data_IF_324939472452
#
_entry.id   IF_324939472452
#
_cell.length_a   1.000
_cell.length_b   1.000
_cell.length_c   1.000
_cell.angle_alpha   90.00
_cell.angle_beta   90.00
_cell.angle_gamma   90.00
#
_symmetry.space_group_name_H-M   'P 1'
#
loop_
_entity.id
_entity.type
_entity.pdbx_description
1 polymer ?
#
# COMPACT_ATOMS: atom_id res chain seq x y z
N UNK A 1 -24.92 0.36 -1.00
CA UNK A 1 -24.23 -0.92 -0.80
C UNK A 1 -23.43 -1.18 0.21
N UNK A 2 -23.07 -2.41 0.04
CA UNK A 2 -22.42 -3.08 1.21
C UNK A 2 -21.22 -4.45 0.49
N UNK A 3 -20.17 -4.40 1.45
CA UNK A 3 -19.03 -4.89 0.95
C UNK A 3 -18.48 -6.13 2.08
N UNK A 4 -19.21 -7.33 2.22
CA UNK A 4 -18.93 -7.95 2.99
C UNK A 4 -17.36 -8.69 2.89
N UNK A 5 -17.03 -9.09 2.03
CA UNK A 5 -15.58 -9.56 2.00
C UNK A 5 -14.47 -8.42 1.68
N UNK A 6 -14.65 -7.06 1.62
CA UNK A 6 -13.91 -6.22 2.39
C UNK A 6 -13.54 -5.80 3.51
N UNK A 7 -15.35 -5.40 4.13
CA UNK A 7 -15.16 -5.89 5.34
C UNK A 7 -14.64 -7.14 6.18
N UNK A 8 -14.48 -8.44 5.84
CA UNK A 8 -13.50 -9.35 6.23
C UNK A 8 -12.18 -9.31 6.59
N UNK A 9 -11.68 -8.45 5.05
CA UNK A 9 -10.23 -8.45 4.87
C UNK A 9 -9.67 -7.04 5.93
N UNK A 10 -10.67 -5.86 6.19
CA UNK A 10 -10.50 -4.91 6.98
C UNK A 10 -10.36 -5.45 8.43
N UNK A 11 -11.27 -6.11 8.76
CA UNK A 11 -11.05 -6.88 10.28
C UNK A 11 -10.38 -7.82 10.74
N UNK A 12 -9.61 -8.71 9.77
CA UNK A 12 -8.09 -9.52 9.56
C UNK A 12 -7.33 -8.55 9.88
N UNK A 13 -7.51 -7.67 8.86
CA UNK A 13 -5.76 -6.88 9.18
C UNK A 13 -5.93 -6.16 10.96
N UNK A 14 -7.19 -5.90 11.07
CA UNK A 14 -7.44 -4.74 12.27
C UNK A 14 -7.31 -5.49 13.27
N UNK A 15 -6.92 -7.01 13.58
CA UNK A 15 -6.65 -7.94 14.17
C UNK A 15 -5.64 -8.29 14.40
N UNK A 16 -4.93 -8.67 13.34
CA UNK A 16 -3.53 -9.35 12.80
C UNK A 16 -2.36 -8.02 12.56
N UNK A 17 -2.90 -7.03 12.62
CA UNK A 17 -2.05 -6.22 12.15
C UNK A 17 -1.70 -5.62 10.36
N UNK A 18 -0.65 -4.95 10.30
CA UNK A 18 -0.64 -4.93 8.51
C UNK A 18 -0.17 -6.30 8.02
N UNK A 19 1.40 -7.14 8.80
CA UNK A 19 2.03 -7.86 8.70
C UNK A 19 0.63 -9.06 7.89
N UNK A 20 -0.50 -9.14 8.21
CA UNK A 20 -1.16 -9.93 7.68
C UNK A 20 -1.29 -9.90 6.26
N UNK A 21 -2.11 -8.75 6.23
CA UNK A 21 -1.70 -8.36 4.40
C UNK A 21 -0.37 -9.15 3.87
N UNK A 22 1.03 -8.46 4.02
CA UNK A 22 1.74 -9.35 3.76
C UNK A 22 2.79 -10.21 3.67
N UNK A 23 1.81 -11.47 5.22
CA UNK A 23 2.76 -12.24 4.88
C UNK A 23 1.16 -13.35 5.59
N UNK A 24 0.68 -13.03 5.75
CA UNK A 24 -0.60 -13.82 6.12
C UNK A 24 -1.64 -14.10 4.91
N UNK A 25 -2.84 -15.00 5.59
CA UNK A 25 -3.86 -15.33 5.10
C UNK A 25 -4.06 -14.46 3.65
N UNK A 26 -4.94 -13.23 3.63
CA UNK A 26 -5.09 -12.25 3.04
C UNK A 26 -4.17 -11.85 1.49
N UNK A 27 -2.93 -12.24 2.20
CA UNK A 27 -1.80 -12.18 1.12
C UNK A 27 -2.07 -12.82 0.47
N UNK A 28 -2.17 -14.33 1.02
CA UNK A 28 -1.77 -15.55 -0.04
C UNK A 28 -3.13 -15.41 -0.82
N UNK A 29 -4.42 -15.07 -1.09
CA UNK A 29 -5.49 -14.91 -1.55
C UNK A 29 -5.40 -13.82 -2.43
N UNK A 30 -4.32 -12.92 -1.74
CA UNK A 30 -4.69 -11.64 -3.29
C UNK A 30 -3.72 -12.13 -4.27
N UNK A 31 -2.44 -12.90 -4.16
CA UNK A 31 -1.14 -13.59 -5.06
C UNK A 31 -2.06 -14.23 -5.45
N UNK A 32 -2.83 -15.48 -5.03
CA UNK A 32 -4.23 -16.50 -5.88
C UNK A 32 -4.43 -16.37 -6.88
N UNK A 33 -5.05 -14.84 -6.45
CA UNK A 33 -6.36 -13.88 -7.15
C UNK A 33 -5.77 -13.67 -8.59
N UNK A 34 -4.51 -12.65 -8.15
CA UNK A 34 -4.04 -12.29 -9.27
C UNK A 34 -2.92 -13.02 -10.42
N UNK A 35 -2.66 -14.46 -9.46
CA UNK A 35 -2.02 -15.02 -10.34
C UNK A 35 -3.17 -15.94 -11.32
N UNK A 36 -3.95 -16.18 -10.88
CA UNK A 36 -5.20 -16.47 -11.84
C UNK A 36 -6.17 -16.00 -12.75
N UNK A 37 -5.37 -14.51 -12.48
CA UNK A 37 -5.70 -13.74 -13.62
C UNK A 37 -4.59 -13.23 -14.92
N UNK A 38 -3.32 -14.05 -14.79
CA UNK A 38 -1.68 -14.07 -15.11
C UNK A 38 -1.35 -13.02 -15.07
N UNK A 39 -1.32 -12.56 -13.66
CA UNK A 39 -0.26 -11.96 -13.46
C UNK A 39 0.80 -12.35 -12.95
N UNK A 40 1.83 -11.48 -12.38
CA UNK A 40 3.10 -11.74 -11.92
C UNK A 40 3.86 -12.00 -10.86
N UNK A 41 2.65 -11.07 -9.44
CA UNK A 41 2.91 -10.92 -8.07
C UNK A 41 3.28 -12.31 -7.43
N UNK A 42 3.64 -12.32 -6.32
CA UNK A 42 4.47 -13.56 -5.48
C UNK A 42 4.10 -13.13 -4.57
N UNK A 43 3.98 -14.32 -3.65
CA UNK A 43 4.24 -14.27 -2.11
C UNK A 43 5.55 -13.15 -1.39
N UNK A 44 6.74 -13.94 -2.09
CA UNK A 44 7.78 -12.88 -2.04
C UNK A 44 7.61 -11.63 -2.02
N UNK A 45 7.54 -11.05 -3.72
CA UNK A 45 7.04 -9.93 -3.76
C UNK A 45 6.41 -8.83 -2.54
N UNK A 46 4.93 -9.47 -1.49
CA UNK A 46 4.45 -8.71 -0.65
C UNK A 46 5.29 -8.99 0.61
N UNK A 47 5.97 -10.22 0.76
CA UNK A 47 6.99 -10.18 2.19
C UNK A 47 7.88 -9.44 2.62
N UNK A 48 8.88 -9.22 0.93
CA UNK A 48 9.97 -7.88 1.33
C UNK A 48 9.54 -6.57 0.36
N UNK A 49 8.06 -6.62 0.54
CA UNK A 49 7.99 -5.39 0.19
C UNK A 49 7.97 -4.24 1.82
N UNK A 50 8.85 -2.99 1.49
CA UNK A 50 8.85 -1.96 2.78
C UNK A 50 8.74 -1.11 2.27
N UNK A 51 7.93 -0.17 3.07
CA UNK A 51 7.48 1.50 3.24
C UNK A 51 8.78 2.21 3.53
N UNK A 52 8.95 2.81 2.69
CA UNK A 52 10.29 4.00 2.26
C UNK A 52 9.44 5.32 2.79
N UNK A 53 9.91 5.33 3.89
CA UNK A 53 10.17 6.83 4.46
C UNK A 53 10.73 7.61 3.85
N UNK A 54 10.43 8.88 3.32
CA UNK A 54 10.96 9.66 2.61
C UNK A 54 10.54 11.81 2.68
N UNK A 55 11.98 12.45 2.84
CA UNK A 55 11.81 13.44 3.74
C UNK A 55 10.89 14.28 2.13
N UNK A 56 9.77 15.34 2.48
CA UNK A 56 8.77 15.45 1.48
C UNK A 56 9.49 16.36 0.56
N UNK A 57 9.26 16.94 -0.90
CA UNK A 57 9.74 17.65 -1.67
C UNK A 57 9.37 19.23 -0.93
N UNK A 58 10.25 20.27 -0.98
CA UNK A 58 9.86 21.44 -0.49
C UNK A 58 9.36 22.56 -1.60
N UNK A 59 8.91 23.13 -1.40
CA UNK A 59 9.28 25.09 -2.63
C UNK A 59 8.10 25.80 -1.83
N UNK A 60 8.71 27.05 -2.04
CA UNK A 60 8.47 28.23 -1.76
C UNK A 60 7.36 29.05 -2.52
N UNK A 61 6.00 29.04 -2.18
CA UNK A 61 5.19 29.97 -3.08
C UNK A 61 5.62 31.48 -2.99
N UNK A 62 5.18 32.44 -4.16
CA UNK A 62 5.13 33.43 -3.99
C UNK A 62 5.23 34.60 -3.03
N UNK A 63 4.19 33.88 -2.07
CA UNK A 63 3.44 34.60 -0.80
C UNK A 63 4.11 34.48 0.12
N UNK A 64 5.17 33.51 0.19
CA UNK A 64 5.96 33.25 1.20
C UNK A 64 5.76 31.61 1.68
N UNK A 65 4.55 31.00 1.41
CA UNK A 65 4.12 29.61 1.96
C UNK A 65 5.21 28.44 1.72
N UNK A 66 5.00 27.83 2.59
CA UNK A 66 6.40 26.30 2.45
C UNK A 66 4.99 25.27 1.79
N UNK A 67 5.47 24.99 0.76
CA UNK A 67 4.37 23.82 0.05
C UNK A 67 5.18 22.39 0.57
N UNK A 68 4.57 21.49 0.29
CA UNK A 68 5.29 19.90 1.01
C UNK A 68 4.41 19.17 0.17
N UNK A 69 5.51 18.59 -0.21
CA UNK A 69 4.84 17.48 -1.56
C UNK A 69 5.57 15.56 -1.03
N UNK A 70 4.91 15.07 -1.86
CA UNK A 70 5.04 13.54 -1.89
C UNK A 70 6.30 13.50 -2.82
N UNK A 71 7.44 13.17 -2.28
CA UNK A 71 8.72 13.12 -3.17
C UNK A 71 8.56 11.81 -4.55
N UNK A 72 9.80 11.79 -5.65
CA UNK A 72 9.53 11.04 -6.52
C UNK A 72 9.73 9.70 -5.77
N UNK A 73 9.29 8.69 -6.25
CA UNK A 73 8.43 8.60 -7.73
C UNK A 73 6.96 8.96 -7.74
N UNK A 74 6.65 9.17 -6.29
CA UNK A 74 5.27 10.38 -6.44
C UNK A 74 5.55 11.49 -7.84
N UNK A 75 4.04 11.98 -8.05
CA UNK A 75 4.19 13.13 -9.10
C UNK A 75 4.12 14.62 -8.53
N UNK A 76 4.18 14.47 -7.25
CA UNK A 76 4.34 16.04 -6.34
C UNK A 76 5.27 16.79 -7.08
N UNK A 77 5.18 18.23 -6.82
CA UNK A 77 5.95 19.25 -7.29
C UNK A 77 7.12 19.37 -6.17
#
# INVERSE_FOLDING_TARGET
>A
MRRPALADTLEEISKKGADEFYKGETGQKFVQDVRNLGGLISEKDLEVYEVKVKTATQSTLSDGLRLYSVPPPGSGP
#
